data_IF_633432320600
#
_entry.id   IF_633432320600
#
_cell.length_a   1.000
_cell.length_b   1.000
_cell.length_c   1.000
_cell.angle_alpha   90.00
_cell.angle_beta   90.00
_cell.angle_gamma   90.00
#
_symmetry.space_group_name_H-M   'P 1'
#
loop_
_entity.id
_entity.type
_entity.pdbx_description
1 polymer ?
#
# COMPACT_ATOMS: atom_id res chain seq x y z
N UNK A 1 13.17 4.20 11.24
CA UNK A 1 12.44 2.70 11.40
C UNK A 1 10.83 3.18 11.79
N UNK A 2 10.03 3.04 10.63
CA UNK A 2 8.38 3.39 11.04
C UNK A 2 7.48 2.15 10.72
N UNK A 3 6.19 2.25 11.48
CA UNK A 3 5.31 0.71 11.23
C UNK A 3 4.41 1.64 10.09
N UNK A 4 3.45 1.00 9.43
CA UNK A 4 2.77 1.49 8.40
C UNK A 4 1.85 0.95 8.43
N UNK A 5 1.00 1.07 8.76
CA UNK A 5 -0.88 0.85 8.37
C UNK A 5 -0.94 0.65 6.98
N UNK A 6 -2.16 -0.07 6.53
CA UNK A 6 -2.59 -0.50 5.06
C UNK A 6 -2.78 1.19 4.54
N UNK A 7 -3.21 2.02 5.12
CA UNK A 7 -3.72 3.56 5.10
C UNK A 7 -2.44 4.57 5.09
N UNK A 8 -1.18 3.95 5.17
CA UNK A 8 0.22 4.47 4.97
C UNK A 8 0.67 4.08 3.94
N UNK A 9 0.17 2.87 3.31
CA UNK A 9 0.76 2.28 1.81
C UNK A 9 0.30 2.68 1.10
N UNK A 10 -1.43 2.76 1.35
CA UNK A 10 -2.39 3.08 0.03
C UNK A 10 -2.02 4.36 -0.90
N UNK A 11 -1.64 5.43 -0.22
CA UNK A 11 -1.05 6.97 -0.99
C UNK A 11 0.16 6.51 -1.82
N UNK A 12 0.60 5.75 -1.57
CA UNK A 12 2.00 5.19 -2.48
C UNK A 12 2.29 4.40 -4.17
N UNK A 13 0.16 3.97 -3.45
CA UNK A 13 0.02 2.78 -4.79
C UNK A 13 -1.17 3.53 -5.44
N UNK A 14 -1.65 4.58 -4.88
CA UNK A 14 -3.36 5.57 -5.49
C UNK A 14 -3.36 6.89 -5.35
N UNK A 15 -3.31 7.77 -6.11
CA UNK A 15 -2.92 8.96 -5.90
C UNK A 15 -4.44 9.21 -4.57
N UNK A 16 -4.08 10.07 -3.56
CA UNK A 16 -4.86 10.30 -2.70
C UNK A 16 -4.11 11.32 -1.74
N UNK A 17 -4.49 12.43 -0.89
CA UNK A 17 -4.88 13.05 -0.32
C UNK A 17 -3.19 13.19 0.53
N UNK A 18 -2.97 11.92 1.02
CA UNK A 18 -1.64 11.84 1.44
C UNK A 18 -0.72 11.80 0.89
N UNK A 19 -0.58 11.52 -0.36
CA UNK A 19 0.41 10.63 -1.16
C UNK A 19 1.78 11.63 -1.26
N UNK A 20 2.26 12.62 -1.11
CA UNK A 20 3.23 13.56 -1.31
C UNK A 20 3.85 13.32 -0.06
N UNK A 21 2.79 13.65 1.59
CA UNK A 21 3.72 12.91 2.52
C UNK A 21 4.17 11.50 2.90
N UNK A 22 3.26 11.21 2.34
CA UNK A 22 3.68 9.15 2.23
C UNK A 22 5.18 9.06 1.60
N UNK A 23 5.05 9.56 0.69
CA UNK A 23 6.38 9.62 -0.29
C UNK A 23 7.64 10.02 -0.19
N UNK A 24 7.49 11.42 0.70
CA UNK A 24 8.82 12.21 1.77
C UNK A 24 8.98 11.14 2.88
N UNK A 25 8.02 10.65 3.65
CA UNK A 25 8.78 9.59 4.92
C UNK A 25 9.20 8.68 4.10
N UNK A 26 8.72 8.15 2.90
CA UNK A 26 9.72 7.22 2.60
C UNK A 26 10.91 7.17 2.07
N UNK A 27 11.41 8.32 1.51
CA UNK A 27 12.43 9.00 1.19
C UNK A 27 13.78 9.11 2.45
N UNK A 28 12.87 9.63 3.31
CA UNK A 28 13.24 10.09 4.77
C UNK A 28 13.62 8.12 5.37
N UNK A 29 13.01 7.58 5.11
CA UNK A 29 13.29 6.29 6.23
C UNK A 29 12.60 5.22 4.85
N UNK A 30 13.45 4.70 4.23
CA UNK A 30 13.02 3.36 2.92
C UNK A 30 12.63 2.00 3.85
N UNK A 31 12.92 1.93 4.92
CA UNK A 31 12.17 0.92 5.86
C UNK A 31 10.69 1.05 5.80
N UNK A 32 10.18 0.08 5.36
CA UNK A 32 9.25 -0.45 5.41
C UNK A 32 8.41 -1.28 6.42
N UNK A 33 7.50 -1.00 7.75
CA UNK A 33 7.42 -2.54 8.69
C UNK A 33 5.94 -2.55 8.51
N UNK A 34 5.64 -3.27 8.33
CA UNK A 34 4.18 -3.61 8.38
C UNK A 34 3.66 -4.95 8.91
N UNK A 35 2.34 -4.90 9.43
CA UNK A 35 1.38 -6.08 10.17
C UNK A 35 1.57 -7.32 8.80
N UNK A 36 1.49 -8.87 9.16
CA UNK A 36 1.63 -9.52 8.10
C UNK A 36 0.46 -9.91 7.06
N UNK A 37 -1.03 -8.89 7.55
CA UNK A 37 -2.01 -8.92 6.92
C UNK A 37 -1.80 -7.86 5.98
N UNK A 38 -1.18 -6.80 6.25
CA UNK A 38 -1.39 -5.64 5.47
C UNK A 38 -1.56 -5.77 3.59
N UNK A 39 -0.88 -6.35 3.41
CA UNK A 39 -1.20 -6.80 2.14
C UNK A 39 -2.12 -6.95 1.69
N UNK A 40 -2.98 -7.67 2.55
CA UNK A 40 -4.52 -7.85 2.63
C UNK A 40 -5.12 -7.09 2.78
N UNK A 41 -5.47 -6.11 3.63
CA UNK A 41 -6.00 -5.33 3.45
C UNK A 41 -6.09 -4.12 2.53
N UNK A 42 -4.71 -3.75 1.86
CA UNK A 42 -4.51 -3.15 0.56
C UNK A 42 -5.17 -3.55 -0.47
N UNK A 43 -5.11 -4.99 -0.62
CA UNK A 43 -6.04 -5.40 -2.17
C UNK A 43 -7.57 -5.41 -1.70
N UNK A 44 -7.63 -5.63 -0.20
CA UNK A 44 -9.46 -5.35 -0.07
C UNK A 44 -9.81 -4.26 0.16
N UNK A 45 -9.02 -3.08 0.31
CA UNK A 45 -9.41 -1.53 -0.51
C UNK A 45 -9.42 -1.35 -1.74
N UNK A 46 -8.16 -2.00 -2.39
CA UNK A 46 -8.18 -1.55 -3.87
C UNK A 46 -9.37 -2.59 -5.00
N UNK A 47 -9.89 -3.71 -3.93
CA UNK A 47 -11.28 -4.37 -4.88
C UNK A 47 -12.07 -3.49 -4.14
N UNK A 48 -12.57 -2.64 -3.16
CA UNK A 48 -13.63 -1.56 -2.97
C UNK A 48 -13.27 -0.80 -4.22
N UNK A 49 -12.31 0.23 -3.87
CA UNK A 49 -12.43 1.18 -5.04
C UNK A 49 -13.04 0.62 -6.63
N UNK A 50 -12.20 -0.53 -7.33
CA UNK A 50 -12.59 -0.90 -8.03
C UNK A 50 -14.16 -1.21 -8.61
N UNK A 51 -15.05 -1.84 -6.92
CA UNK A 51 -16.53 -1.95 -7.31
C UNK A 51 -17.13 -0.49 -7.21
N UNK A 52 -16.15 0.32 -7.00
CA UNK A 52 -16.73 1.75 -6.40
C UNK A 52 -17.09 2.89 -7.97
N UNK A 53 -16.19 2.18 -8.69
CA UNK A 53 -15.79 2.85 -10.16
C UNK A 53 -15.07 3.63 -9.94
N UNK A 54 -13.79 4.20 -9.09
CA UNK A 54 -13.14 4.96 -8.76
C UNK A 54 -11.76 4.49 -9.20
N UNK A 55 -11.33 2.92 -9.63
CA UNK A 55 -10.53 2.64 -10.25
C UNK A 55 -10.79 1.42 -11.38
N UNK A 56 -10.30 1.73 -12.54
CA UNK A 56 -10.55 1.43 -13.52
C UNK A 56 -9.63 -0.34 -13.93
N UNK A 57 -10.78 -1.79 -13.95
CA UNK A 57 -10.13 -2.83 -14.40
C UNK A 57 -8.43 -3.00 -14.42
N UNK A 58 -8.08 -2.16 -15.91
CA UNK A 58 -6.69 -2.25 -15.78
C UNK A 58 -5.75 -1.06 -15.55
N UNK A 59 -6.13 -0.28 -14.66
CA UNK A 59 -5.12 -0.10 -13.58
C UNK A 59 -5.68 -0.59 -12.38
N UNK A 60 -6.44 -1.77 -11.81
CA UNK A 60 -6.51 -2.44 -10.93
C UNK A 60 -5.46 -3.40 -10.79
N UNK A 61 -5.27 -3.89 -11.48
CA UNK A 61 -4.10 -4.92 -11.95
C UNK A 61 -2.60 -4.36 -11.92
N UNK A 62 -2.55 -3.28 -12.88
CA UNK A 62 -1.15 -2.41 -12.58
C UNK A 62 -0.76 -2.12 -10.93
N UNK A 63 -1.68 -1.70 -9.90
CA UNK A 63 -1.98 -1.54 -9.08
C UNK A 63 -1.37 -2.68 -8.20
N UNK A 64 -2.04 -3.76 -8.42
CA UNK A 64 -1.92 -4.87 -7.45
C UNK A 64 -0.18 -5.08 -7.67
N UNK A 65 0.07 -5.33 -8.90
CA UNK A 65 1.68 -5.21 -8.83
C UNK A 65 2.28 -4.13 -8.73
N UNK A 66 1.88 -3.16 -8.44
CA UNK A 66 3.31 -2.15 -7.89
C UNK A 66 3.01 -2.70 -5.86
N UNK A 67 1.74 -2.96 -5.38
CA UNK A 67 2.18 -3.44 -4.39
C UNK A 67 2.80 -4.49 -3.85
N UNK A 68 2.94 -5.53 -4.64
CA UNK A 68 3.82 -6.72 -4.76
C UNK A 68 4.83 -6.38 -4.44
N UNK A 69 5.12 -5.36 -5.46
CA UNK A 69 6.60 -4.81 -5.66
C UNK A 69 7.14 -4.67 -4.31
N UNK A 70 6.14 -3.72 -3.98
CA UNK A 70 6.31 -2.83 -2.48
C UNK A 70 6.75 -4.39 -1.49
N UNK A 71 5.85 -5.38 -1.32
CA UNK A 71 5.73 -6.12 -0.04
C UNK A 71 6.78 -7.28 -0.28
N UNK A 72 7.27 -7.01 -1.52
CA UNK A 72 8.84 -7.91 -1.76
C UNK A 72 10.10 -7.40 -0.76
N UNK A 73 9.59 -5.95 -0.50
CA UNK A 73 11.42 -5.25 0.02
C UNK A 73 10.61 -4.68 1.82
N UNK A 74 9.46 -4.79 1.81
CA UNK A 74 8.69 -4.85 3.17
C UNK A 74 9.45 -5.69 4.39
N UNK A 75 9.27 -5.43 5.45
CA UNK A 75 9.51 -5.98 6.91
C UNK A 75 7.75 -6.37 7.68
N UNK A 76 7.86 -7.85 7.72
CA UNK A 76 6.30 -8.08 8.11
C UNK A 76 6.61 -8.46 9.52
N UNK A 77 5.94 -8.05 10.97
CA UNK A 77 5.85 -8.68 11.46
C UNK A 77 4.47 -9.59 12.00
N UNK A 78 4.70 -10.42 12.06
CA UNK A 78 3.83 -12.29 12.15
C UNK A 78 3.14 -12.14 13.29
N UNK A 79 1.92 -12.37 13.49
CA UNK A 79 1.16 -13.12 14.59
C UNK A 79 1.43 -13.72 15.53
N UNK A 80 1.25 -13.95 16.58
CA UNK A 80 2.10 -14.85 17.60
C UNK A 80 0.81 -15.63 18.05
#
# INVERSE_FOLDING_TARGET
MRFWDSSAILPLLVEETDTERRKKQLIEDPLIVVWWGSKIECVSTLDRLLREGVLQENSFMQIVYKLETLASSWVEIQAT
#
